data_IF_431120328995
#
_entry.id   IF_431120328995
#
_cell.length_a   1.000
_cell.length_b   1.000
_cell.length_c   1.000
_cell.angle_alpha   90.00
_cell.angle_beta   90.00
_cell.angle_gamma   90.00
#
_symmetry.space_group_name_H-M   'P 1'
#
loop_
_entity.id
_entity.type
_entity.pdbx_description
1 polymer ?
#
# COMPACT_ATOMS: atom_id res chain seq x y z
N UNK A 1 43.57 30.61 6.86
CA UNK A 1 43.54 29.18 6.39
C UNK A 1 43.67 28.15 7.72
N UNK A 2 44.96 28.46 8.50
CA UNK A 2 44.83 27.40 9.47
C UNK A 2 43.79 27.61 10.45
N UNK A 3 43.09 28.77 10.86
CA UNK A 3 42.29 28.50 12.02
C UNK A 3 40.49 28.16 11.22
N UNK A 4 40.36 28.45 9.85
CA UNK A 4 39.41 27.65 9.24
C UNK A 4 39.13 26.20 9.58
N UNK A 5 40.36 25.67 9.08
CA UNK A 5 40.33 23.97 9.39
C UNK A 5 40.39 23.34 10.46
N UNK A 6 40.57 24.73 11.80
CA UNK A 6 40.24 23.93 12.99
C UNK A 6 39.21 24.11 13.38
N UNK A 7 38.16 25.37 13.00
CA UNK A 7 36.73 25.13 13.35
C UNK A 7 35.92 23.71 12.08
N UNK A 8 36.08 23.73 10.81
CA UNK A 8 35.82 22.65 10.40
C UNK A 8 36.28 21.58 10.84
N UNK A 9 37.54 21.29 11.18
CA UNK A 9 37.70 20.01 12.56
C UNK A 9 36.80 19.78 13.83
N UNK A 10 36.88 20.99 14.41
CA UNK A 10 35.84 20.65 15.43
C UNK A 10 34.56 20.30 15.10
N UNK A 11 33.97 20.83 14.48
CA UNK A 11 32.70 20.79 13.64
C UNK A 11 32.51 19.21 13.31
N UNK A 12 33.37 18.38 12.79
CA UNK A 12 33.06 17.43 12.41
C UNK A 12 33.11 16.14 13.60
N UNK A 13 34.05 16.74 14.48
CA UNK A 13 33.81 15.60 15.60
C UNK A 13 32.95 16.32 16.41
N UNK A 14 32.35 17.47 16.57
CA UNK A 14 31.12 17.80 17.36
C UNK A 14 29.77 16.69 16.67
N UNK A 15 29.88 16.57 15.12
CA UNK A 15 28.72 15.79 14.61
C UNK A 15 28.98 14.62 15.24
N UNK A 16 30.24 13.88 14.99
CA UNK A 16 30.38 12.44 15.31
C UNK A 16 29.79 12.34 16.44
N UNK A 17 30.59 13.09 17.27
CA UNK A 17 30.34 12.88 18.67
C UNK A 17 28.46 12.46 18.87
N UNK A 18 27.92 13.58 18.21
CA UNK A 18 26.50 13.60 18.37
C UNK A 18 25.67 12.29 17.46
N UNK A 19 26.00 12.05 16.76
CA UNK A 19 25.95 10.57 15.81
C UNK A 19 26.08 9.19 16.90
N UNK A 20 27.45 9.40 17.73
CA UNK A 20 27.60 8.27 18.78
C UNK A 20 26.38 8.15 19.82
N UNK A 21 26.47 9.33 20.13
CA UNK A 21 26.02 9.47 22.41
C UNK A 21 24.16 9.85 21.76
N UNK A 22 23.77 10.62 20.65
CA UNK A 22 22.49 10.04 20.85
C UNK A 22 21.79 9.00 20.00
N UNK A 23 21.17 8.08 20.32
CA UNK A 23 21.18 7.02 19.74
C UNK A 23 19.95 7.23 18.58
N UNK A 24 20.30 6.69 17.52
CA UNK A 24 19.01 6.61 16.34
C UNK A 24 17.82 6.15 16.80
N UNK A 25 16.98 6.99 16.61
CA UNK A 25 15.28 6.65 16.50
C UNK A 25 15.62 5.22 15.87
N UNK A 26 15.99 4.07 16.49
CA UNK A 26 15.39 2.69 15.70
C UNK A 26 13.57 3.04 15.48
N UNK A 27 13.60 3.48 14.12
CA UNK A 27 12.15 2.97 13.42
C UNK A 27 11.44 1.63 13.53
N UNK A 28 11.51 1.51 14.59
CA UNK A 28 10.39 0.20 15.47
C UNK A 28 8.88 0.12 14.77
N UNK A 29 8.58 -0.03 13.49
CA UNK A 29 7.47 0.14 12.98
C UNK A 29 6.74 -0.93 13.20
N UNK A 30 6.36 -0.89 14.95
CA UNK A 30 5.29 -1.93 15.45
C UNK A 30 4.17 -0.99 15.55
N UNK A 31 3.52 -0.36 14.33
CA UNK A 31 2.34 0.22 13.93
C UNK A 31 1.57 -0.60 14.11
N UNK A 32 1.11 -1.25 14.41
CA UNK A 32 -0.91 -1.89 14.70
C UNK A 32 -1.07 -0.94 13.78
N UNK A 33 -1.37 -0.59 12.67
CA UNK A 33 -2.36 0.16 11.49
C UNK A 33 -3.68 -0.13 11.74
N UNK A 34 -4.47 0.72 12.64
CA UNK A 34 -5.71 0.44 13.10
C UNK A 34 -6.53 1.20 12.13
N UNK A 35 -7.40 0.99 11.04
CA UNK A 35 -7.81 1.46 10.11
C UNK A 35 -8.88 1.54 10.61
N UNK A 36 -9.72 2.82 11.44
CA UNK A 36 -10.80 3.00 11.70
C UNK A 36 -11.87 3.22 11.06
N UNK A 37 -11.63 3.03 9.75
CA UNK A 37 -12.90 3.46 8.70
C UNK A 37 -13.30 1.56 8.15
N UNK A 38 -11.96 0.86 8.85
CA UNK A 38 -12.22 -0.48 8.74
C UNK A 38 -13.09 -1.53 10.15
N UNK A 39 -13.12 -0.48 11.08
CA UNK A 39 -13.68 -1.00 12.18
C UNK A 39 -15.10 -0.82 12.02
N UNK A 40 -15.87 -2.12 10.97
CA UNK A 40 -16.69 -2.39 10.62
C UNK A 40 -17.37 -3.43 12.07
N UNK A 41 -17.85 -3.01 12.25
CA UNK A 41 -19.02 -3.53 13.89
C UNK A 41 -18.72 -4.94 12.66
N UNK A 42 -18.36 -5.72 13.89
CA UNK A 42 -17.95 -7.62 13.88
C UNK A 42 -19.41 -8.20 13.35
N UNK A 43 -20.02 -8.02 12.72
CA UNK A 43 -20.98 -8.07 12.40
C UNK A 43 -21.66 -8.21 10.57
N UNK A 44 -20.68 -9.47 10.22
CA UNK A 44 -21.31 -9.49 8.43
C UNK A 44 -19.96 -10.85 8.14
N UNK A 45 -19.92 -11.83 9.28
CA UNK A 45 -19.60 -13.11 8.60
C UNK A 45 -20.85 -14.06 7.78
N UNK A 46 -20.60 -14.13 6.74
CA UNK A 46 -21.14 -14.01 5.61
C UNK A 46 -21.78 -13.26 4.67
N UNK A 47 -21.32 -13.33 3.73
CA UNK A 47 -21.09 -12.18 2.53
C UNK A 47 -21.08 -12.46 1.12
N UNK A 48 -20.27 -13.88 1.87
CA UNK A 48 -19.02 -15.21 0.43
C UNK A 48 -18.05 -14.60 -0.44
N UNK A 49 -17.65 -13.93 1.12
CA UNK A 49 -16.61 -13.10 0.24
C UNK A 49 -14.88 -13.83 1.04
N UNK A 50 -13.77 -14.07 0.18
CA UNK A 50 -12.79 -14.29 1.31
C UNK A 50 -12.20 -12.70 1.81
N UNK A 51 -11.74 -13.38 3.11
CA UNK A 51 -10.68 -11.85 4.19
C UNK A 51 -8.91 -12.58 3.85
N UNK A 52 -8.48 -11.40 4.21
CA UNK A 52 -6.77 -10.96 4.31
C UNK A 52 -6.47 -10.64 5.26
N UNK A 53 -6.12 -12.39 6.34
CA UNK A 53 -6.00 -12.06 7.80
C UNK A 53 -4.27 -11.67 7.91
N UNK A 54 -3.30 -11.97 6.58
CA UNK A 54 -1.94 -11.19 6.73
C UNK A 54 -1.20 -11.56 5.39
N UNK A 55 -0.16 -11.83 5.40
CA UNK A 55 0.60 -11.57 4.42
C UNK A 55 0.55 -13.06 3.86
N UNK A 56 0.19 -13.47 2.88
CA UNK A 56 0.46 -15.05 2.26
C UNK A 56 1.29 -15.06 1.22
N UNK A 57 1.90 -16.72 0.36
CA UNK A 57 3.00 -16.62 -0.14
C UNK A 57 2.15 -16.59 -1.79
N UNK A 58 3.15 -16.13 -2.74
CA UNK A 58 2.07 -15.13 -3.70
C UNK A 58 3.16 -16.49 -4.55
N UNK A 59 1.92 -16.96 -5.45
CA UNK A 59 2.39 -18.08 -6.42
C UNK A 59 2.08 -17.60 -7.87
N UNK A 60 3.06 -17.56 -8.54
CA UNK A 60 2.91 -16.97 -9.89
C UNK A 60 3.45 -18.45 -11.22
N UNK A 61 2.57 -18.39 -12.09
CA UNK A 61 1.22 -16.80 -12.49
C UNK A 61 0.43 -16.38 -12.06
N UNK A 62 -0.30 -17.75 -10.97
CA UNK A 62 -1.39 -17.79 -10.20
C UNK A 62 -1.79 -16.72 -10.54
N UNK A 63 -1.25 -16.13 -9.45
CA UNK A 63 -1.78 -15.05 -8.75
C UNK A 63 -1.72 -13.70 -9.28
N UNK A 64 -0.98 -13.65 -10.92
CA UNK A 64 -0.83 -12.35 -11.98
C UNK A 64 -2.71 -12.12 -12.02
N UNK A 65 -3.38 -13.28 -12.16
CA UNK A 65 -5.26 -13.63 -12.64
C UNK A 65 -6.11 -12.75 -11.40
N UNK A 66 -7.35 -12.77 -12.07
CA UNK A 66 -8.17 -12.42 -11.23
C UNK A 66 -8.40 -13.11 -9.75
N UNK A 67 -8.16 -12.43 -8.53
CA UNK A 67 -8.67 -13.19 -7.20
C UNK A 67 -10.47 -12.87 -7.12
N UNK A 68 -11.25 -13.58 -7.98
CA UNK A 68 -12.71 -13.55 -7.48
C UNK A 68 -13.30 -13.93 -6.90
N UNK A 69 -12.49 -14.42 -5.85
CA UNK A 69 -13.07 -14.90 -4.12
C UNK A 69 -13.05 -13.93 -3.24
N UNK A 70 -12.16 -12.42 -4.02
CA UNK A 70 -12.29 -10.89 -3.16
C UNK A 70 -13.46 -10.16 -3.50
N UNK A 71 -14.31 -9.49 -2.74
CA UNK A 71 -15.21 -8.80 -3.12
C UNK A 71 -14.46 -7.39 -3.69
N UNK A 72 -13.08 -7.07 -3.46
CA UNK A 72 -12.84 -6.34 -4.51
C UNK A 72 -11.67 -6.15 -4.87
N UNK A 73 -11.39 -6.14 -5.64
CA UNK A 73 -10.06 -6.31 -6.78
C UNK A 73 -9.56 -4.69 -7.68
N UNK A 74 -8.44 -4.78 -7.91
CA UNK A 74 -7.71 -3.20 -8.10
C UNK A 74 -6.46 -3.76 -9.38
N UNK A 75 -6.52 -3.21 -10.69
CA UNK A 75 -5.76 -3.02 -11.33
C UNK A 75 -4.83 -1.84 -11.40
N UNK A 76 -3.75 -0.73 -11.73
CA UNK A 76 -3.13 -0.07 -11.60
C UNK A 76 -2.25 0.21 -12.40
N UNK A 77 -1.76 0.89 -13.42
CA UNK A 77 -0.63 1.07 -14.20
C UNK A 77 -0.74 2.48 -14.52
N UNK A 78 0.62 2.51 -14.37
CA UNK A 78 1.34 3.75 -14.51
C UNK A 78 2.60 3.66 -15.15
N UNK A 79 2.53 5.06 -15.60
CA UNK A 79 3.90 5.25 -17.05
C UNK A 79 4.26 6.69 -17.47
N UNK A 80 5.01 6.68 -17.84
CA UNK A 80 5.99 8.00 -18.51
C UNK A 80 5.94 7.14 -20.47
N UNK A 81 5.72 7.84 -21.18
CA UNK A 81 5.90 7.68 -22.78
C UNK A 81 6.53 9.09 -23.27
N UNK A 82 6.66 8.60 -24.63
CA UNK A 82 6.77 9.73 -25.40
C UNK A 82 7.09 9.12 -26.72
N UNK A 83 6.18 10.73 -27.40
CA UNK A 83 5.98 10.51 -29.25
C UNK A 83 7.56 10.47 -29.68
N UNK A 84 7.14 9.87 -30.92
CA UNK A 84 8.29 9.63 -32.18
C UNK A 84 9.51 11.20 -32.10
N UNK A 85 8.50 12.27 -32.07
CA UNK A 85 9.30 13.68 -32.21
C UNK A 85 9.81 13.97 -30.12
N UNK A 86 10.11 12.58 -29.74
CA UNK A 86 10.86 12.89 -28.15
C UNK A 86 9.87 13.90 -27.13
N UNK A 87 8.70 14.10 -27.74
CA UNK A 87 7.66 14.77 -26.47
C UNK A 87 7.17 13.68 -25.73
N UNK A 88 7.50 14.09 -24.05
CA UNK A 88 6.73 12.93 -23.02
C UNK A 88 5.72 13.62 -22.70
N UNK A 89 5.00 12.13 -22.02
CA UNK A 89 3.65 12.55 -21.73
C UNK A 89 3.41 10.91 -20.15
N UNK A 90 3.17 11.58 -19.27
CA UNK A 90 2.62 10.81 -18.07
C UNK A 90 0.81 10.20 -18.96
N UNK A 91 0.98 8.48 -17.85
CA UNK A 91 -0.06 7.96 -18.22
C UNK A 91 -0.44 7.13 -17.11
N UNK A 92 -1.75 7.34 -16.74
CA UNK A 92 -2.39 6.39 -15.49
C UNK A 92 -3.63 5.57 -16.25
N UNK A 93 -4.04 4.27 -16.11
CA UNK A 93 -4.95 3.47 -16.01
C UNK A 93 -5.10 2.23 -14.99
N UNK A 94 -6.68 2.94 -14.74
CA UNK A 94 -7.38 1.97 -13.38
C UNK A 94 -8.34 1.20 -13.70
N UNK A 95 -8.61 -0.01 -13.10
CA UNK A 95 -9.57 -0.91 -13.57
C UNK A 95 -9.96 -1.25 -12.11
N UNK A 96 -11.23 -1.02 -11.32
CA UNK A 96 -12.13 -1.61 -10.39
C UNK A 96 -13.10 -2.42 -10.26
N UNK A 97 -12.95 -3.32 -9.64
CA UNK A 97 -13.75 -4.15 -9.88
C UNK A 97 -14.29 -4.42 -7.81
N UNK A 98 -15.80 -4.15 -8.14
CA UNK A 98 -16.18 -5.06 -6.66
C UNK A 98 -17.33 -5.97 -7.06
N UNK A 99 -17.03 -7.17 -6.77
CA UNK A 99 -18.22 -8.41 -6.85
C UNK A 99 -19.60 -7.83 -6.31
N UNK A 100 -20.78 -8.34 -6.58
CA UNK A 100 -22.37 -7.73 -6.38
C UNK A 100 -22.58 -9.30 -5.94
N UNK A 101 -23.41 -8.95 -4.25
CA UNK A 101 -24.27 -10.21 -4.12
C UNK A 101 -25.77 -10.37 -4.75
N UNK A 102 -26.19 -11.14 -5.35
CA UNK A 102 -27.59 -11.29 -5.54
C UNK A 102 -28.62 -10.95 -4.84
N UNK A 103 -29.35 -10.05 -5.24
CA UNK A 103 -30.45 -9.83 -4.34
C UNK A 103 -31.11 -10.67 -3.88
N UNK A 104 -31.59 -11.39 -2.88
CA UNK A 104 -32.56 -12.22 -2.45
C UNK A 104 -33.68 -11.92 -2.75
N UNK A 105 -34.26 -11.94 -4.69
CA UNK A 105 -35.83 -11.32 -4.48
C UNK A 105 -36.60 -12.81 -4.65
N UNK A 106 -37.30 -12.81 -3.23
CA UNK A 106 -38.35 -14.02 -3.33
C UNK A 106 -39.58 -13.37 -3.56
N UNK A 107 -39.19 -13.23 -5.06
CA UNK A 107 -41.27 -13.03 -5.76
C UNK A 107 -41.65 -14.05 -5.28
N UNK A 108 -42.38 -13.86 -4.42
CA UNK A 108 -43.82 -14.61 -4.32
C UNK A 108 -44.57 -14.49 -5.57
N UNK A 109 -44.55 -15.97 -6.55
CA UNK A 109 -45.65 -16.18 -7.44
C UNK A 109 -46.77 -16.07 -6.64
N UNK A 110 -47.50 -14.94 -6.87
CA UNK A 110 -49.26 -15.31 -6.76
C UNK A 110 -49.92 -16.18 -7.75
N UNK A 111 -50.63 -17.54 -6.76
CA UNK A 111 -51.36 -18.28 -7.69
C UNK A 111 -53.21 -17.39 -7.16
#
# INVERSE_FOLDING_TARGET
MKRLSILVILLAVSVGIIVTVFPQPQITATGKANVEWLASETSDSDNGFSRVYGPTEMVFPRDLGSHDGYQTEWWYYTGNVETASGRPFGFQFTIFRRALKPLATTVAREQ
#
